data_IF_241370126838
#
_entry.id   IF_241370126838
#
_cell.length_a   1.000
_cell.length_b   1.000
_cell.length_c   1.000
_cell.angle_alpha   90.00
_cell.angle_beta   90.00
_cell.angle_gamma   90.00
#
_symmetry.space_group_name_H-M   'P 1'
#
loop_
_entity.id
_entity.type
_entity.pdbx_description
1 polymer ?
#
# COMPACT_ATOMS: atom_id res chain seq x y z
N UNK A 1 -14.58 14.28 69.64
CA UNK A 1 -15.59 14.88 68.16
C UNK A 1 -14.79 14.87 67.45
N UNK A 2 -13.73 15.80 67.64
CA UNK A 2 -12.57 16.22 66.27
C UNK A 2 -12.05 14.71 65.54
N UNK A 3 -11.64 13.59 66.64
CA UNK A 3 -10.63 12.64 65.97
C UNK A 3 -12.11 11.56 64.99
N UNK A 4 -13.33 11.82 65.54
CA UNK A 4 -14.61 11.24 64.78
C UNK A 4 -14.74 12.05 63.39
N UNK A 5 -14.58 12.94 63.36
CA UNK A 5 -14.57 14.02 62.03
C UNK A 5 -13.70 13.44 61.48
N UNK A 6 -12.44 13.56 61.67
CA UNK A 6 -10.84 13.20 61.02
C UNK A 6 -11.11 11.64 60.37
N UNK A 7 -11.28 11.04 61.24
CA UNK A 7 -12.13 9.12 60.54
C UNK A 7 -12.78 9.07 59.57
N UNK A 8 -14.01 9.86 59.57
CA UNK A 8 -15.22 9.74 58.79
C UNK A 8 -14.91 10.34 57.31
N UNK A 9 -13.82 11.48 57.56
CA UNK A 9 -13.12 12.24 56.26
C UNK A 9 -12.05 11.01 55.63
N UNK A 10 -11.27 10.51 56.92
CA UNK A 10 -10.34 9.62 55.88
C UNK A 10 -11.07 7.90 55.09
N UNK A 11 -12.45 7.75 55.81
CA UNK A 11 -13.25 6.50 54.95
C UNK A 11 -13.88 7.05 53.69
N UNK A 12 -14.03 8.77 53.99
CA UNK A 12 -15.45 8.56 52.70
C UNK A 12 -14.20 9.47 51.69
N UNK A 13 -12.72 9.49 52.13
CA UNK A 13 -12.05 9.74 50.82
C UNK A 13 -11.52 8.13 50.36
N UNK A 14 -11.35 7.36 51.04
CA UNK A 14 -10.63 5.77 50.81
C UNK A 14 -11.80 5.05 49.76
N UNK A 15 -12.93 5.61 50.26
CA UNK A 15 -14.44 5.12 49.30
C UNK A 15 -14.36 5.52 48.24
N UNK A 16 -14.14 7.60 48.08
CA UNK A 16 -14.02 7.85 46.67
C UNK A 16 -13.02 7.25 45.52
N UNK A 17 -11.62 7.12 46.20
CA UNK A 17 -10.23 6.90 45.79
C UNK A 17 -11.03 5.17 45.00
N UNK A 18 -11.39 4.73 46.07
CA UNK A 18 -11.54 2.86 45.60
C UNK A 18 -12.50 2.35 44.50
N UNK A 19 -13.96 3.43 44.40
CA UNK A 19 -14.77 3.11 43.46
C UNK A 19 -14.54 4.33 42.30
N UNK A 20 -13.32 5.44 42.48
CA UNK A 20 -12.68 6.02 41.14
C UNK A 20 -11.59 4.59 40.66
N UNK A 21 -10.94 3.75 41.26
CA UNK A 21 -10.23 2.88 40.49
C UNK A 21 -10.52 1.65 40.25
N UNK A 22 -11.98 0.72 40.83
CA UNK A 22 -13.16 -0.27 40.36
C UNK A 22 -13.78 0.56 38.57
N UNK A 23 -14.48 1.74 38.47
CA UNK A 23 -14.73 2.42 37.62
C UNK A 23 -14.04 2.26 36.31
N UNK A 24 -12.68 2.61 36.80
CA UNK A 24 -11.72 2.35 35.81
C UNK A 24 -11.14 1.21 35.49
N UNK A 25 -11.17 0.17 36.02
CA UNK A 25 -10.91 -1.13 35.91
C UNK A 25 -11.73 -1.83 34.57
N UNK A 26 -13.37 -1.09 35.46
CA UNK A 26 -14.60 -1.49 34.58
C UNK A 26 -14.53 -1.41 33.12
N UNK A 27 -14.37 0.16 33.22
CA UNK A 27 -14.07 0.32 31.61
C UNK A 27 -13.04 -0.41 30.93
N UNK A 28 -11.97 -0.46 31.53
CA UNK A 28 -11.03 -0.95 30.42
C UNK A 28 -10.71 -2.26 30.43
N UNK A 29 -11.44 -3.26 30.86
CA UNK A 29 -12.06 -4.22 30.64
C UNK A 29 -13.19 -4.58 29.69
N UNK A 30 -14.10 -3.35 29.80
CA UNK A 30 -15.27 -3.95 28.49
C UNK A 30 -14.32 -3.34 27.37
N UNK A 31 -13.40 -2.07 27.61
CA UNK A 31 -12.42 -1.78 26.44
C UNK A 31 -11.84 -3.06 25.53
N UNK A 32 -11.37 -3.82 26.32
CA UNK A 32 -10.71 -4.91 26.15
C UNK A 32 -11.37 -6.02 25.34
N UNK A 33 -12.26 -6.20 25.88
CA UNK A 33 -13.72 -7.01 25.40
C UNK A 33 -13.78 -6.75 24.13
N UNK A 34 -14.43 -5.67 23.80
CA UNK A 34 -14.94 -5.07 22.76
C UNK A 34 -13.48 -5.25 21.94
N UNK A 35 -12.84 -4.72 22.20
CA UNK A 35 -11.40 -5.00 21.22
C UNK A 35 -11.36 -6.13 20.66
N UNK A 36 -11.16 -7.09 21.53
CA UNK A 36 -11.19 -8.57 21.18
C UNK A 36 -11.78 -9.18 20.06
N UNK A 37 -13.29 -8.63 20.35
CA UNK A 37 -14.71 -8.72 19.64
C UNK A 37 -14.38 -8.30 18.19
N UNK A 38 -13.70 -7.18 17.88
CA UNK A 38 -13.92 -6.29 16.48
C UNK A 38 -12.45 -7.09 16.11
N UNK A 39 -11.53 -7.39 16.60
CA UNK A 39 -10.72 -8.21 16.34
C UNK A 39 -10.83 -9.89 15.51
N UNK A 40 -11.87 -10.48 16.29
CA UNK A 40 -11.86 -11.47 16.06
C UNK A 40 -13.22 -11.30 14.66
N UNK A 41 -14.00 -10.28 14.67
CA UNK A 41 -14.88 -10.14 13.62
C UNK A 41 -13.92 -9.70 12.22
N UNK A 42 -12.94 -8.78 12.23
CA UNK A 42 -12.06 -8.42 11.47
C UNK A 42 -11.41 -9.61 11.02
N UNK A 43 -10.40 -10.65 11.78
CA UNK A 43 -9.87 -12.60 11.55
C UNK A 43 -11.37 -13.08 10.33
N UNK A 44 -12.36 -13.06 11.03
CA UNK A 44 -13.36 -13.86 10.09
C UNK A 44 -13.55 -13.37 8.62
N UNK A 45 -13.39 -11.93 9.03
CA UNK A 45 -13.54 -11.29 7.35
C UNK A 45 -12.28 -11.42 6.70
N UNK A 46 -11.36 -11.73 6.92
CA UNK A 46 -10.41 -11.87 5.79
C UNK A 46 -10.63 -13.35 5.59
N UNK A 47 -10.50 -14.53 6.54
CA UNK A 47 -10.97 -15.28 6.24
C UNK A 47 -12.05 -16.09 5.17
N UNK A 48 -13.37 -15.11 5.66
CA UNK A 48 -14.12 -14.83 4.28
C UNK A 48 -13.76 -14.61 3.13
N UNK A 49 -12.64 -13.73 3.14
CA UNK A 49 -12.33 -13.05 1.93
C UNK A 49 -11.59 -14.42 0.85
N UNK A 50 -10.47 -14.47 1.90
CA UNK A 50 -9.86 -16.34 1.41
C UNK A 50 -10.56 -17.42 0.78
N UNK A 51 -11.32 -17.73 2.04
CA UNK A 51 -12.74 -18.85 1.17
C UNK A 51 -13.14 -18.65 -0.03
N UNK A 52 -14.01 -17.06 -0.39
CA UNK A 52 -13.97 -16.77 -1.38
C UNK A 52 -13.07 -16.50 -2.91
N UNK A 53 -11.62 -16.39 -2.42
CA UNK A 53 -11.13 -16.18 -3.67
C UNK A 53 -10.63 -17.71 -3.67
N UNK A 54 -10.72 -18.63 -2.86
CA UNK A 54 -10.67 -20.09 -3.63
C UNK A 54 -11.67 -20.56 -4.07
N UNK A 55 -12.81 -19.94 -3.74
CA UNK A 55 -13.77 -20.72 -4.43
C UNK A 55 -14.39 -20.17 -6.10
N UNK A 56 -13.68 -18.97 -5.83
CA UNK A 56 -13.33 -18.53 -7.47
C UNK A 56 -12.54 -19.03 -8.35
N UNK A 57 -11.33 -19.02 -7.82
CA UNK A 57 -10.61 -19.87 -8.38
C UNK A 57 -10.96 -21.17 -8.99
N UNK A 58 -11.58 -21.74 -7.98
CA UNK A 58 -12.29 -23.30 -7.94
C UNK A 58 -13.65 -23.45 -9.24
N UNK A 59 -14.03 -22.03 -9.40
CA UNK A 59 -15.55 -22.07 -10.98
C UNK A 59 -15.25 -20.48 -10.66
N UNK A 60 -14.57 -20.37 -12.14
CA UNK A 60 -14.33 -19.20 -12.92
C UNK A 60 -15.77 -18.40 -13.54
N UNK A 61 -16.42 -19.84 -13.74
CA UNK A 61 -17.85 -19.35 -14.54
C UNK A 61 -18.94 -19.39 -13.65
N UNK A 62 -18.82 -18.96 -12.32
CA UNK A 62 -19.41 -19.09 -11.09
C UNK A 62 -20.49 -18.28 -11.59
N UNK A 63 -21.97 -17.80 -11.10
CA UNK A 63 -22.64 -16.75 -11.28
C UNK A 63 -22.30 -15.65 -9.98
N UNK A 64 -21.07 -15.80 -8.77
CA UNK A 64 -20.91 -15.21 -8.01
C UNK A 64 -20.09 -14.17 -8.03
N UNK A 65 -20.84 -13.09 -8.97
CA UNK A 65 -20.01 -11.96 -9.01
C UNK A 65 -20.33 -11.09 -7.61
N UNK A 66 -20.41 -11.71 -6.43
CA UNK A 66 -21.14 -10.68 -4.81
C UNK A 66 -19.67 -10.83 -4.77
N UNK A 67 -18.16 -11.18 -4.95
CA UNK A 67 -16.93 -10.80 -4.74
C UNK A 67 -15.91 -10.39 -5.70
N UNK A 68 -15.79 -9.17 -5.65
CA UNK A 68 -15.40 -8.55 -7.09
C UNK A 68 -13.49 -8.41 -6.54
N UNK A 69 -12.38 -8.96 -6.93
CA UNK A 69 -11.19 -8.93 -6.65
C UNK A 69 -10.52 -7.02 -7.08
N UNK A 70 -11.63 -6.38 -7.40
CA UNK A 70 -11.25 -4.47 -7.89
C UNK A 70 -12.04 -4.16 -7.10
N UNK A 71 -11.72 -4.56 -5.66
CA UNK A 71 -11.48 -3.80 -4.53
C UNK A 71 -12.95 -2.96 -3.89
N UNK A 72 -14.21 -3.70 -4.46
CA UNK A 72 -15.69 -3.34 -3.62
C UNK A 72 -15.26 -3.94 -2.84
N UNK A 73 -16.45 -3.10 -2.01
CA UNK A 73 -16.66 -3.74 -0.34
C UNK A 73 -17.64 -4.99 -0.95
N UNK A 74 -17.25 -6.37 -0.10
CA UNK A 74 -18.17 -7.38 0.63
C UNK A 74 -18.48 -7.40 1.05
N UNK A 75 -19.47 -7.09 2.11
CA UNK A 75 -20.56 -6.94 3.33
C UNK A 75 -21.33 -7.70 3.80
N UNK A 76 -21.32 -8.48 4.91
CA UNK A 76 -22.08 -9.49 5.35
C UNK A 76 -22.24 -9.09 6.95
N UNK A 77 -23.20 -9.96 6.85
CA UNK A 77 -23.73 -9.53 8.99
C UNK A 77 -22.96 -10.97 9.63
N UNK A 78 -22.43 -11.03 10.58
CA UNK A 78 -21.79 -11.95 11.74
C UNK A 78 -22.65 -11.85 12.76
N UNK A 79 -23.87 -12.97 13.11
CA UNK A 79 -24.52 -12.13 14.63
C UNK A 79 -24.86 -10.66 14.15
N UNK A 80 -25.19 -10.17 15.35
CA UNK A 80 -25.19 -8.65 15.71
C UNK A 80 -24.04 -7.55 14.81
N UNK A 81 -22.78 -8.17 14.16
CA UNK A 81 -22.37 -7.13 14.12
C UNK A 81 -22.05 -6.81 12.57
N UNK A 82 -21.70 -6.20 12.06
CA UNK A 82 -21.79 -5.74 10.45
C UNK A 82 -20.46 -5.61 9.57
N UNK A 83 -19.74 -6.46 8.74
CA UNK A 83 -18.72 -7.22 8.63
C UNK A 83 -18.52 -6.21 7.41
N UNK A 84 -17.29 -5.42 6.47
CA UNK A 84 -17.53 -5.48 5.37
C UNK A 84 -16.03 -5.29 5.10
N UNK A 85 -15.79 -6.25 4.12
CA UNK A 85 -14.22 -6.78 3.20
C UNK A 85 -14.01 -6.52 2.23
N UNK A 86 -12.89 -6.04 1.84
CA UNK A 86 -12.68 -5.89 0.32
C UNK A 86 -11.30 -6.44 0.05
N UNK A 87 -10.92 -6.89 -1.00
CA UNK A 87 -10.10 -7.69 -1.83
C UNK A 87 -9.63 -6.73 -2.94
N UNK A 88 -7.82 -6.17 -2.91
CA UNK A 88 -7.53 -6.12 -4.23
C UNK A 88 -6.40 -6.60 -4.78
N UNK A 89 -6.33 -6.73 -6.25
CA UNK A 89 -5.18 -7.51 -7.00
C UNK A 89 -3.75 -6.82 -7.05
N UNK A 90 -2.77 -7.01 -6.39
CA UNK A 90 -1.45 -5.80 -6.67
C UNK A 90 -0.47 -5.98 -7.33
N UNK A 91 -0.89 -7.14 -8.05
CA UNK A 91 -1.01 -7.29 -9.47
C UNK A 91 -0.84 -5.93 -10.64
N UNK A 92 -1.82 -5.34 -10.22
CA UNK A 92 -2.42 -4.15 -10.58
C UNK A 92 -1.61 -2.72 -10.50
N UNK A 93 -0.44 -3.12 -9.73
CA UNK A 93 0.13 -1.85 -9.10
C UNK A 93 1.84 -1.98 -9.98
N UNK A 94 2.50 -1.13 -9.72
CA UNK A 94 3.95 -1.23 -9.44
C UNK A 94 4.53 -1.80 -8.67
N UNK A 95 5.23 -3.20 -8.95
CA UNK A 95 6.27 -3.14 -7.44
C UNK A 95 7.78 -2.65 -7.49
N UNK A 96 7.71 -1.99 -6.46
CA UNK A 96 8.47 -1.39 -6.12
C UNK A 96 9.97 -2.31 -5.99
N UNK A 97 9.98 -3.66 -6.54
CA UNK A 97 10.82 -4.48 -5.63
C UNK A 97 11.36 -5.03 -7.52
N UNK A 98 10.72 -5.02 -8.24
CA UNK A 98 10.49 -5.54 -9.59
C UNK A 98 10.71 -4.65 -10.49
N UNK A 99 9.67 -3.33 -10.71
CA UNK A 99 9.59 -2.65 -11.47
C UNK A 99 11.47 -1.86 -12.07
N UNK A 100 11.26 -1.81 -13.44
CA UNK A 100 12.39 -1.40 -14.22
C UNK A 100 12.68 0.29 -13.97
N UNK A 101 13.98 1.30 -14.51
CA UNK A 101 13.66 2.50 -14.03
C UNK A 101 12.84 2.96 -14.93
N UNK A 102 12.56 2.42 -16.60
CA UNK A 102 12.04 3.29 -17.37
C UNK A 102 10.27 3.14 -17.00
N UNK A 103 9.49 2.10 -16.57
CA UNK A 103 8.34 1.63 -15.39
C UNK A 103 8.28 2.72 -14.04
N UNK A 104 9.16 3.28 -13.73
CA UNK A 104 9.24 3.81 -12.47
C UNK A 104 9.08 5.62 -13.09
N UNK A 105 10.42 6.49 -13.99
CA UNK A 105 10.15 7.05 -14.69
C UNK A 105 8.79 7.47 -15.60
N UNK A 106 8.23 6.50 -15.64
CA UNK A 106 6.71 7.06 -16.60
C UNK A 106 6.02 7.26 -15.19
N UNK A 107 5.77 6.41 -14.52
CA UNK A 107 4.86 6.60 -13.11
C UNK A 107 5.62 8.10 -12.81
N UNK A 108 6.75 8.66 -12.64
CA UNK A 108 6.77 9.94 -12.26
C UNK A 108 6.28 10.96 -13.18
N UNK A 109 6.96 10.65 -14.36
CA UNK A 109 6.16 11.95 -15.06
C UNK A 109 4.99 12.08 -15.37
N UNK A 110 4.38 11.08 -15.09
CA UNK A 110 3.15 10.69 -15.38
C UNK A 110 1.99 11.40 -14.19
N UNK A 111 2.71 11.41 -12.97
CA UNK A 111 2.52 11.99 -11.80
C UNK A 111 2.96 14.08 -11.97
N UNK A 112 3.15 14.54 -13.69
CA UNK A 112 3.83 16.04 -13.57
C UNK A 112 5.09 16.00 -12.55
N UNK A 113 5.66 15.42 -12.22
CA UNK A 113 7.26 15.48 -11.59
C UNK A 113 8.11 15.96 -13.08
N UNK A 114 9.10 16.84 -12.94
CA UNK A 114 9.54 17.22 -14.01
C UNK A 114 10.79 15.98 -14.18
N UNK A 115 11.26 16.01 -15.17
CA UNK A 115 12.54 14.85 -15.72
C UNK A 115 13.33 14.62 -15.13
N UNK A 116 14.03 15.87 -14.65
CA UNK A 116 15.45 15.55 -13.90
C UNK A 116 15.12 14.97 -12.53
N UNK A 117 14.01 15.37 -12.18
CA UNK A 117 13.32 14.72 -10.72
C UNK A 117 13.16 13.56 -10.82
N UNK A 118 12.32 12.78 -11.89
CA UNK A 118 11.68 11.70 -12.08
C UNK A 118 12.71 10.53 -12.43
N UNK A 119 13.56 11.20 -13.18
CA UNK A 119 15.22 10.13 -12.92
C UNK A 119 15.62 9.76 -11.67
N UNK A 120 15.88 10.94 -11.76
CA UNK A 120 16.78 11.23 -9.77
C UNK A 120 16.08 10.10 -9.05
N UNK A 121 14.59 10.33 -8.98
CA UNK A 121 13.62 9.26 -7.77
C UNK A 121 13.76 7.85 -8.65
N UNK A 122 13.74 7.29 -10.03
CA UNK A 122 13.70 6.26 -10.75
C UNK A 122 15.02 5.78 -10.38
N UNK A 123 16.28 6.26 -10.19
CA UNK A 123 17.49 5.64 -10.01
C UNK A 123 17.72 5.32 -8.11
N UNK A 124 17.24 6.58 -7.11
CA UNK A 124 17.52 6.21 -6.31
C UNK A 124 16.55 5.26 -5.20
N UNK A 125 15.31 4.96 -6.20
CA UNK A 125 14.78 3.56 -5.69
C UNK A 125 15.80 2.19 -6.22
N UNK A 126 16.05 2.60 -7.43
CA UNK A 126 16.94 1.38 -7.57
C UNK A 126 18.12 1.03 -6.85
N UNK A 127 18.91 1.78 -6.45
CA UNK A 127 19.97 2.05 -5.36
C UNK A 127 19.36 1.71 -4.02
N UNK A 128 18.34 1.84 -3.70
CA UNK A 128 17.75 1.83 -2.47
C UNK A 128 17.26 0.20 -1.81
N UNK A 129 17.11 -0.51 -3.09
CA UNK A 129 16.60 -2.20 -3.10
C UNK A 129 17.76 -2.95 -3.66
N UNK A 130 18.96 -2.45 -4.27
CA UNK A 130 19.98 -2.92 -4.94
C UNK A 130 21.15 -3.72 -3.53
N UNK A 131 22.02 -4.84 -4.23
CA UNK A 131 22.66 -5.36 -2.52
C UNK A 131 24.13 -4.82 -2.95
N UNK A 132 24.02 -4.00 -3.65
CA UNK A 132 25.64 -2.93 -4.65
C UNK A 132 25.94 -1.42 -3.77
N UNK A 133 26.82 -1.01 -3.77
CA UNK A 133 27.11 0.79 -3.20
C UNK A 133 27.78 1.25 -4.65
N UNK A 134 27.13 0.80 -5.89
CA UNK A 134 27.66 1.34 -6.88
C UNK A 134 26.23 2.19 -7.54
N UNK A 135 26.58 3.52 -6.68
CA UNK A 135 25.76 4.52 -7.53
C UNK A 135 25.00 4.73 -9.17
N UNK A 136 24.14 4.94 -9.25
CA UNK A 136 23.20 5.21 -10.81
C UNK A 136 23.44 6.40 -11.21
N UNK A 137 23.57 7.33 -12.19
CA UNK A 137 24.01 8.30 -12.51
C UNK A 137 23.08 9.63 -11.83
N UNK A 138 22.16 9.59 -11.31
CA UNK A 138 21.51 10.53 -11.07
C UNK A 138 20.73 9.59 -9.48
N UNK A 139 21.06 9.12 -8.90
CA UNK A 139 20.71 7.83 -7.57
C UNK A 139 21.51 8.15 -6.53
N UNK A 140 21.27 6.89 -5.40
CA UNK A 140 21.94 8.17 -4.07
C UNK A 140 22.34 6.69 -3.29
N UNK A 141 23.60 6.46 -3.03
CA UNK A 141 24.31 5.45 -2.24
C UNK A 141 24.57 6.29 -0.73
N UNK A 142 25.61 5.25 -0.04
CA UNK A 142 26.32 5.48 1.14
C UNK A 142 26.55 6.92 1.37
N UNK A 143 27.21 7.52 0.50
CA UNK A 143 27.53 8.87 0.35
C UNK A 143 26.76 10.40 0.70
N UNK A 144 25.55 9.73 -0.48
CA UNK A 144 24.52 10.92 -0.72
C UNK A 144 23.73 11.02 0.95
N UNK A 145 23.16 10.13 0.95
CA UNK A 145 22.85 9.58 2.59
C UNK A 145 23.22 10.30 3.47
N UNK A 146 24.28 10.09 3.99
CA UNK A 146 25.07 10.47 4.89
C UNK A 146 25.43 12.20 4.35
N UNK A 147 25.34 12.87 3.23
CA UNK A 147 25.46 13.89 3.40
C UNK A 147 24.36 14.71 3.49
N UNK A 148 23.28 14.00 3.27
CA UNK A 148 21.73 14.57 3.96
C UNK A 148 21.66 13.93 5.62
N UNK A 149 22.45 13.91 5.76
CA UNK A 149 22.39 13.35 7.71
C UNK A 149 21.78 12.31 7.75
N UNK A 150 21.09 10.88 6.86
CA UNK A 150 20.51 9.71 6.81
C UNK A 150 21.88 8.92 7.08
N UNK A 151 21.04 7.32 7.44
CA UNK A 151 21.65 6.51 7.52
C UNK A 151 22.19 5.52 6.28
N UNK A 152 21.52 5.69 5.61
CA UNK A 152 22.28 5.31 4.09
C UNK A 152 20.95 4.22 3.53
N UNK A 153 21.14 4.30 2.17
CA UNK A 153 20.16 3.20 1.43
C UNK A 153 20.05 1.94 2.37
N UNK A 154 18.66 0.96 2.06
CA UNK A 154 18.71 -0.18 2.69
C UNK A 154 19.64 -1.21 2.14
N UNK A 155 19.97 -1.23 0.71
CA UNK A 155 20.66 -2.04 0.30
C UNK A 155 19.78 -3.75 0.50
N UNK A 156 18.43 -3.44 0.02
CA UNK A 156 17.65 -4.94 0.35
C UNK A 156 16.28 -4.28 -0.40
N UNK A 157 15.54 -5.64 -1.01
CA UNK A 157 14.30 -4.98 -1.05
C UNK A 157 13.41 -4.60 -0.03
N UNK A 158 12.12 -3.61 -0.61
CA UNK A 158 11.08 -3.28 0.25
C UNK A 158 10.62 -4.03 0.55
N UNK A 159 10.00 -4.24 2.07
CA UNK A 159 9.60 -4.98 2.67
C UNK A 159 8.13 -4.00 2.83
N UNK A 160 7.87 -2.87 2.80
CA UNK A 160 6.57 -2.47 2.48
C UNK A 160 6.80 -1.15 1.88
N UNK A 161 5.53 -0.67 1.23
CA UNK A 161 5.49 0.78 0.27
C UNK A 161 5.90 1.89 1.48
N UNK A 162 5.66 2.14 2.83
CA UNK A 162 5.84 2.85 3.63
C UNK A 162 7.75 3.66 3.96
N UNK A 163 8.17 2.31 3.33
CA UNK A 163 9.83 2.76 3.47
C UNK A 163 10.50 3.56 2.28
N UNK A 164 9.68 4.02 1.38
CA UNK A 164 9.73 4.71 0.36
C UNK A 164 10.18 6.15 1.18
N UNK A 165 9.67 6.50 2.28
CA UNK A 165 9.76 7.49 3.41
C UNK A 165 11.67 7.36 3.50
N UNK A 166 11.87 6.31 3.43
CA UNK A 166 13.80 6.68 3.50
C UNK A 166 14.57 6.75 2.70
N UNK A 167 13.40 6.48 1.10
CA UNK A 167 14.80 6.78 -0.17
C UNK A 167 14.90 8.29 -0.18
N UNK A 168 16.24 8.63 -0.88
CA UNK A 168 16.52 10.22 -0.91
C UNK A 168 15.40 10.75 -1.99
N UNK A 169 15.02 11.58 -1.73
CA UNK A 169 14.52 12.64 -2.29
C UNK A 169 12.75 12.32 -2.55
N UNK A 170 12.60 11.25 -1.80
CA UNK A 170 11.03 10.83 -1.36
C UNK A 170 10.71 11.96 -0.27
N UNK A 171 9.71 12.65 -0.43
CA UNK A 171 8.85 13.27 0.84
C UNK A 171 7.62 12.67 0.99
N UNK A 172 7.28 13.02 2.58
CA UNK A 172 5.68 12.25 2.63
C UNK A 172 4.67 12.36 1.86
N UNK A 173 4.56 13.73 1.37
CA UNK A 173 3.67 13.77 -0.10
C UNK A 173 3.20 12.61 -0.95
N UNK A 174 4.70 13.03 -1.50
CA UNK A 174 4.55 12.12 -2.77
C UNK A 174 4.60 10.83 -2.53
N UNK A 175 4.57 10.11 -1.44
CA UNK A 175 4.90 8.62 -0.93
C UNK A 175 3.38 8.41 -1.11
N UNK A 176 2.34 9.70 -0.05
CA UNK A 176 1.05 9.82 0.34
C UNK A 176 0.36 9.21 -1.41
N UNK A 177 0.85 9.75 -2.96
CA UNK A 177 0.57 10.12 -3.82
C UNK A 177 0.87 8.48 -4.96
N UNK A 178 2.35 8.07 -4.20
CA UNK A 178 2.25 6.83 -4.83
C UNK A 178 1.57 5.85 -4.31
N UNK A 179 1.27 5.97 -2.71
CA UNK A 179 0.84 4.99 -2.23
C UNK A 179 -0.60 3.80 -3.05
N UNK A 180 -1.79 4.62 -3.74
CA UNK A 180 -2.55 3.70 -4.49
C UNK A 180 -1.77 3.67 -5.83
N UNK A 181 -0.86 3.62 -6.18
CA UNK A 181 0.09 3.00 -7.77
C UNK A 181 1.36 1.95 -7.54
N UNK A 182 1.57 1.79 -6.12
CA UNK A 182 2.75 0.75 -5.83
C UNK A 182 2.68 0.09 -4.95
N UNK A 183 3.37 -1.16 -4.96
CA UNK A 183 3.24 -1.96 -3.57
C UNK A 183 4.86 -2.86 -3.97
N UNK A 184 4.88 -3.16 -3.13
CA UNK A 184 6.13 -4.62 -2.49
C UNK A 184 5.78 -5.97 -2.78
N UNK A 185 4.91 -6.54 -3.37
CA UNK A 185 4.14 -8.10 -2.98
C UNK A 185 3.74 -8.19 -4.15
N UNK A 186 3.75 -7.84 -5.71
CA UNK A 186 3.27 -8.50 -6.87
C UNK A 186 4.39 -9.52 -7.09
N UNK A 187 5.53 -9.17 -7.19
CA UNK A 187 6.22 -10.16 -7.71
C UNK A 187 6.67 -9.50 -9.13
N UNK A 188 5.88 -8.91 -10.09
CA UNK A 188 5.90 -8.94 -11.15
C UNK A 188 6.97 -7.62 -11.49
N UNK A 189 7.24 -7.46 -13.01
CA UNK A 189 8.03 -5.99 -13.76
C UNK A 189 7.37 -5.45 -13.91
N UNK A 190 5.97 -5.28 -14.67
CA UNK A 190 5.07 -4.65 -15.08
C UNK A 190 3.60 -4.76 -13.96
N UNK A 191 2.78 -4.11 -14.75
CA UNK A 191 1.40 -4.06 -14.58
C UNK A 191 0.32 -5.22 -15.36
N UNK A 192 -1.20 -5.19 -14.63
CA UNK A 192 -1.77 -5.84 -15.00
C UNK A 192 -3.11 -4.98 -15.42
N UNK A 193 -2.75 -4.29 -16.42
CA UNK A 193 -4.33 -3.78 -16.62
C UNK A 193 -5.56 -3.47 -16.76
N UNK A 194 -5.81 -5.27 -16.14
CA UNK A 194 -7.52 -6.11 -16.25
C UNK A 194 -7.91 -4.86 -15.05
N UNK A 195 -6.98 -5.30 -14.11
CA UNK A 195 -6.89 -4.98 -12.27
C UNK A 195 -5.93 -3.61 -11.89
N UNK A 196 -5.44 -3.01 -12.85
CA UNK A 196 -5.07 -1.75 -12.90
C UNK A 196 -6.22 -0.66 -11.98
N UNK A 197 -5.42 0.44 -11.18
CA UNK A 197 -6.31 1.58 -11.17
C UNK A 197 -6.73 2.37 -12.17
N UNK A 198 -7.50 2.72 -12.62
CA UNK A 198 -7.61 4.22 -13.83
C UNK A 198 -6.36 5.39 -13.92
N UNK A 199 -6.54 5.78 -12.71
CA UNK A 199 -5.11 7.05 -12.67
C UNK A 199 -4.33 6.46 -12.98
N UNK A 200 -3.81 4.70 -12.52
CA UNK A 200 -2.16 4.65 -12.54
C UNK A 200 -2.16 4.72 -14.21
N UNK A 201 -3.16 3.77 -15.12
CA UNK A 201 -3.12 3.60 -16.60
C UNK A 201 -2.87 5.21 -17.33
N UNK A 202 -3.50 5.67 -16.99
CA UNK A 202 -3.35 7.38 -17.25
C UNK A 202 -2.59 7.74 -17.24
N UNK A 203 -1.62 7.84 -15.82
CA UNK A 203 -0.16 8.10 -15.53
C UNK A 203 0.58 7.91 -16.70
N UNK A 204 0.80 6.25 -16.49
CA UNK A 204 1.72 6.30 -17.07
C UNK A 204 1.80 5.97 -18.66
N UNK A 205 0.74 6.13 -19.31
CA UNK A 205 0.06 6.70 -20.98
C UNK A 205 1.00 8.12 -20.92
N UNK A 206 0.52 9.06 -19.90
CA UNK A 206 1.36 10.74 -19.83
C UNK A 206 2.61 10.19 -20.32
N UNK A 207 3.25 9.78 -19.16
CA UNK A 207 5.05 9.46 -18.91
C UNK A 207 5.53 8.61 -20.10
N UNK A 208 4.93 7.90 -21.13
CA UNK A 208 5.57 7.38 -21.97
C UNK A 208 5.44 7.87 -23.16
N UNK A 209 4.66 9.07 -23.10
CA UNK A 209 4.98 10.14 -24.56
C UNK A 209 6.31 10.81 -24.87
N UNK A 210 6.91 10.60 -25.68
CA UNK A 210 8.00 11.70 -25.88
C UNK A 210 7.54 12.84 -25.62
N UNK A 211 8.22 13.84 -24.83
CA UNK A 211 7.97 15.08 -24.82
C UNK A 211 7.74 15.91 -25.94
N UNK A 212 6.63 15.74 -27.15
CA UNK A 212 6.04 16.71 -27.67
C UNK A 212 5.26 17.71 -27.61
N UNK A 213 5.34 19.01 -27.89
CA UNK A 213 4.63 20.13 -26.98
C UNK A 213 3.36 20.29 -27.84
N UNK A 214 2.57 20.44 -26.58
CA UNK A 214 0.98 20.18 -26.95
C UNK A 214 0.40 20.33 -27.72
N UNK A 215 -0.37 19.57 -28.09
CA UNK A 215 -1.18 19.76 -28.94
C UNK A 215 -2.71 18.37 -28.54
N UNK A 216 -3.51 18.85 -27.82
CA UNK A 216 -4.31 18.36 -27.23
C UNK A 216 -5.45 17.73 -28.27
N UNK A 217 -5.50 16.34 -28.64
CA UNK A 217 -6.77 15.75 -29.46
C UNK A 217 -7.67 14.73 -28.33
N UNK A 218 -8.49 14.91 -28.93
CA UNK A 218 -9.71 14.71 -27.60
C UNK A 218 -10.06 13.32 -27.92
N UNK A 219 -9.45 12.42 -28.54
CA UNK A 219 -10.35 11.29 -29.68
C UNK A 219 -9.65 10.13 -28.88
N UNK A 220 -9.02 9.34 -27.92
CA UNK A 220 -9.04 8.46 -27.37
C UNK A 220 -9.56 8.03 -25.98
N UNK A 221 -10.90 8.17 -25.94
CA UNK A 221 -12.17 7.39 -25.63
C UNK A 221 -12.14 6.04 -25.53
N UNK A 222 -11.53 5.32 -25.34
CA UNK A 222 -11.21 3.65 -25.55
C UNK A 222 -10.50 2.80 -25.78
N UNK A 223 -10.75 1.98 -24.34
CA UNK A 223 -9.76 0.32 -24.39
C UNK A 223 -8.47 0.40 -23.27
N UNK A 224 -8.70 -0.34 -22.53
CA UNK A 224 -7.45 -1.00 -21.45
C UNK A 224 -6.19 -1.58 -22.18
N UNK A 225 -6.53 -1.65 -23.23
CA UNK A 225 -5.40 -2.23 -24.10
C UNK A 225 -4.29 -1.77 -25.03
N UNK A 226 -4.29 -0.50 -24.55
CA UNK A 226 -3.34 0.82 -25.31
C UNK A 226 -2.27 1.09 -24.41
N UNK A 227 -1.80 0.34 -23.10
CA UNK A 227 -0.65 0.26 -22.38
C UNK A 227 0.50 -0.37 -23.15
N UNK A 228 1.56 0.43 -23.34
CA UNK A 228 2.68 -0.33 -24.06
C UNK A 228 2.80 -1.45 -23.83
N UNK A 229 3.40 -2.68 -24.31
CA UNK A 229 3.48 -3.66 -24.26
C UNK A 229 4.62 -4.41 -23.27
N UNK A 230 5.33 -3.03 -23.12
CA UNK A 230 6.49 -3.62 -22.06
C UNK A 230 6.32 -2.78 -20.37
N UNK A 231 5.28 -2.36 -20.14
CA UNK A 231 4.27 -2.32 -19.06
C UNK A 231 3.26 -3.51 -18.73
N UNK A 232 3.39 -4.38 -19.15
CA UNK A 232 1.91 -5.63 -19.13
C UNK A 232 2.28 -6.46 -19.02
N UNK A 233 2.16 -7.31 -17.91
CA UNK A 233 2.60 -8.79 -17.69
C UNK A 233 1.37 -9.62 -18.45
N UNK A 234 1.53 -10.97 -18.77
CA UNK A 234 0.17 -11.42 -20.04
C UNK A 234 -0.36 -12.21 -18.48
N UNK A 235 -1.81 -12.38 -18.43
CA UNK A 235 -2.61 -12.59 -17.64
C UNK A 235 -2.32 -14.26 -17.29
N UNK A 236 -1.12 -14.72 -17.37
CA UNK A 236 -1.34 -16.35 -17.08
C UNK A 236 0.45 -16.88 -16.83
N UNK A 237 0.95 -15.72 -17.03
CA UNK A 237 2.27 -16.36 -16.83
C UNK A 237 2.76 -15.96 -14.83
N UNK A 238 2.67 -17.59 -14.67
CA UNK A 238 3.31 -17.98 -13.41
C UNK A 238 4.79 -17.52 -13.57
N UNK A 239 4.75 -16.63 -12.04
CA UNK A 239 5.75 -15.97 -11.38
C UNK A 239 7.55 -15.71 -11.99
N UNK A 240 8.02 -17.44 -12.61
CA UNK A 240 8.83 -18.12 -13.51
C UNK A 240 9.44 -17.40 -14.89
N UNK A 241 8.25 -17.13 -15.49
CA UNK A 241 8.47 -16.66 -16.98
C UNK A 241 8.87 -15.06 -17.20
N UNK A 242 8.60 -14.03 -16.25
CA UNK A 242 8.75 -12.54 -15.87
C UNK A 242 10.51 -12.25 -15.82
N UNK A 243 11.02 -13.57 -15.02
CA UNK A 243 12.30 -13.36 -14.59
C UNK A 243 13.24 -13.40 -15.59
N UNK A 244 13.31 -14.20 -17.01
CA UNK A 244 14.10 -14.11 -17.86
C UNK A 244 13.82 -13.61 -19.48
N UNK A 245 14.16 -12.47 -19.56
CA UNK A 245 14.17 -11.57 -20.71
C UNK A 245 15.40 -10.41 -20.82
N UNK A 246 16.41 -10.78 -20.48
CA UNK A 246 17.50 -9.92 -20.70
C UNK A 246 17.54 -9.29 -22.30
#
# INVERSE_FOLDING_TARGET
>A
MVIVIAAIGVLALATAVFSKVTRSQVRASAVAVETARAKAVAAAGINLAVLKLLEFRGNPSGKQRDFAIGGQAFSCRLGPDLLATTARDEGGKIDLNFANERLLRALFLGLNLGPARADALADAILDFRDGDNNKRSKGAEEAEYRAAGRTGPKNAPFAATEELNQVLGVDAELVAQLAPFVTAHSGKDGIDPTVAPRPLIEALRRGDQPTAPSQLDDSFAERPSDLPAQFVCPPHAASSACARTW
#
